data_IF_719086248791
#
_entry.id   IF_719086248791
#
_cell.length_a   1.000
_cell.length_b   1.000
_cell.length_c   1.000
_cell.angle_alpha   90.00
_cell.angle_beta   90.00
_cell.angle_gamma   90.00
#
_symmetry.space_group_name_H-M   'P 1'
#
loop_
_entity.id
_entity.type
_entity.pdbx_description
1 polymer ?
#
# COMPACT_ATOMS: atom_id res chain seq x y z
N UNK A 1 -17.37 -7.37 20.59
CA UNK A 1 -16.65 -7.65 19.06
C UNK A 1 -16.65 -6.00 18.80
N UNK A 2 -15.06 -5.40 19.07
CA UNK A 2 -15.21 -4.13 18.51
C UNK A 2 -15.12 -3.59 17.46
N UNK A 3 -15.86 -3.30 16.84
CA UNK A 3 -16.08 -3.11 14.92
C UNK A 3 -14.60 -2.68 14.81
N UNK A 4 -14.04 -3.50 13.77
CA UNK A 4 -12.61 -2.77 13.38
C UNK A 4 -12.81 -1.45 12.25
N UNK A 5 -11.96 -0.44 12.95
CA UNK A 5 -11.67 0.80 12.53
C UNK A 5 -11.86 -0.17 10.78
N UNK A 6 -12.50 1.01 10.24
CA UNK A 6 -12.68 1.14 8.66
C UNK A 6 -11.61 1.62 8.30
N UNK A 7 -10.27 0.86 7.07
CA UNK A 7 -9.15 2.19 6.85
C UNK A 7 -9.67 2.93 6.24
N UNK A 8 -10.44 3.95 6.49
CA UNK A 8 -10.87 5.24 5.60
C UNK A 8 -9.88 6.15 5.72
N UNK A 9 -9.17 6.00 4.42
CA UNK A 9 -7.70 7.29 4.07
C UNK A 9 -8.60 8.31 4.03
N UNK A 10 -8.55 9.49 5.15
CA UNK A 10 -9.14 10.55 4.81
C UNK A 10 -8.07 11.72 5.16
N UNK A 11 -7.83 12.56 4.19
CA UNK A 11 -6.80 13.72 3.87
C UNK A 11 -7.40 15.23 3.55
N UNK A 12 -7.40 15.68 5.12
CA UNK A 12 -8.00 17.57 4.84
C UNK A 12 -7.03 18.41 4.38
N UNK A 13 -7.46 19.79 3.89
CA UNK A 13 -6.60 20.37 2.90
C UNK A 13 -6.44 21.49 4.16
N UNK A 14 -5.05 21.64 4.11
CA UNK A 14 -4.61 22.45 4.78
C UNK A 14 -4.79 24.16 4.47
N UNK A 15 -4.42 25.21 5.55
CA UNK A 15 -4.70 26.62 4.84
C UNK A 15 -3.14 26.93 3.95
N UNK A 16 -2.80 27.10 3.32
CA UNK A 16 -2.24 27.36 2.16
C UNK A 16 -1.59 26.74 1.07
N UNK A 17 -2.25 25.75 1.24
CA UNK A 17 -2.10 24.96 0.61
C UNK A 17 -2.95 24.73 -1.58
N UNK A 18 -1.97 24.00 -1.97
CA UNK A 18 -2.48 24.07 -3.91
C UNK A 18 -3.06 22.76 -3.59
N UNK A 19 -3.65 23.00 -4.53
CA UNK A 19 -5.13 21.45 -4.95
C UNK A 19 -4.09 20.08 -5.01
N UNK A 20 -2.93 20.15 -5.98
CA UNK A 20 -1.94 19.53 -6.22
C UNK A 20 -1.01 18.74 -5.00
N UNK A 21 -0.70 19.62 -3.98
CA UNK A 21 -0.18 19.53 -2.84
C UNK A 21 -1.16 18.18 -2.05
N UNK A 22 -2.63 18.88 -2.01
CA UNK A 22 -3.35 17.72 -1.47
C UNK A 22 -3.13 16.51 -2.07
N UNK A 23 -3.51 16.40 -3.49
CA UNK A 23 -3.82 15.37 -4.03
C UNK A 23 -2.15 14.36 -4.00
N UNK A 24 -0.99 14.90 -4.14
CA UNK A 24 0.17 14.02 -3.58
C UNK A 24 -0.01 13.87 -1.94
N UNK A 25 -0.32 14.49 -0.73
CA UNK A 25 -0.19 13.87 0.45
C UNK A 25 -1.49 12.73 0.46
N UNK A 26 -2.45 12.88 -0.63
CA UNK A 26 -3.34 11.84 -0.58
C UNK A 26 -3.22 10.46 -0.91
N UNK A 27 -2.75 10.74 -2.48
CA UNK A 27 -1.39 9.56 -3.02
C UNK A 27 -0.27 8.74 -2.30
N UNK A 28 -0.12 9.97 -1.72
CA UNK A 28 1.09 9.36 -0.79
C UNK A 28 0.38 8.24 0.53
N UNK A 29 -0.36 8.60 1.48
CA UNK A 29 -0.98 8.06 2.49
C UNK A 29 -1.81 6.82 1.95
N UNK A 30 -2.65 7.09 0.68
CA UNK A 30 -3.19 5.57 -0.43
C UNK A 30 -1.79 4.40 -0.52
N UNK A 31 -0.72 5.08 -1.13
CA UNK A 31 0.28 3.93 -1.00
C UNK A 31 0.84 3.76 0.32
N UNK A 32 0.85 4.18 1.50
CA UNK A 32 1.69 3.72 2.67
C UNK A 32 0.27 3.21 3.27
N UNK A 33 -0.72 2.74 3.18
CA UNK A 33 -1.71 2.17 3.37
C UNK A 33 -2.03 0.97 2.64
N UNK A 34 -1.76 0.73 1.74
CA UNK A 34 -1.58 -0.33 0.68
C UNK A 34 -3.05 -0.63 0.43
N UNK A 35 -3.83 0.39 0.57
CA UNK A 35 -4.92 0.10 -0.28
C UNK A 35 -5.36 -0.64 -1.42
N UNK A 36 -4.47 -0.19 -2.52
CA UNK A 36 -5.09 -0.53 -3.49
C UNK A 36 -4.35 -1.85 -3.99
N UNK A 37 -2.98 -2.34 -3.21
CA UNK A 37 -2.41 -3.57 -3.27
C UNK A 37 -3.62 -4.43 -2.48
N UNK A 38 -3.63 -4.49 -1.51
CA UNK A 38 -4.89 -4.56 -0.64
C UNK A 38 -6.26 -5.62 -1.33
N UNK A 39 -6.78 -4.29 -1.93
CA UNK A 39 -7.72 -4.82 -2.93
C UNK A 39 -7.67 -5.88 -4.15
N UNK A 40 -6.19 -5.56 -4.62
CA UNK A 40 -6.00 -6.45 -5.70
C UNK A 40 -5.57 -8.18 -5.14
N UNK A 41 -5.23 -8.22 -4.11
CA UNK A 41 -4.54 -8.76 -3.09
C UNK A 41 -6.28 -9.93 -3.19
N UNK A 42 -7.27 -9.06 -2.76
CA UNK A 42 -8.25 -9.72 -2.37
C UNK A 42 -9.67 -10.04 -3.48
N UNK A 43 -8.77 -9.47 -4.68
CA UNK A 43 -10.06 -9.52 -5.71
C UNK A 43 -10.43 -10.76 -6.03
N UNK A 44 -9.25 -12.01 -6.04
CA UNK A 44 -9.55 -13.59 -6.21
C UNK A 44 -9.19 -14.35 -4.57
N UNK A 45 -9.94 -15.10 -4.79
CA UNK A 45 -9.13 -15.92 -3.04
C UNK A 45 -8.14 -16.83 -4.04
N UNK A 46 -6.94 -16.63 -3.00
CA UNK A 46 -5.53 -17.52 -3.19
C UNK A 46 -5.66 -18.08 -1.75
N UNK A 47 -4.76 -19.47 -2.42
CA UNK A 47 -4.95 -20.55 -0.99
C UNK A 47 -3.65 -19.88 0.42
N UNK A 48 -3.66 -20.70 0.89
CA UNK A 48 -2.83 -20.12 2.15
C UNK A 48 -1.13 -20.59 1.40
N UNK A 49 -1.11 -21.15 0.29
CA UNK A 49 0.04 -22.16 -0.14
C UNK A 49 0.41 -20.86 -1.04
N UNK A 50 -0.19 -20.44 -1.82
CA UNK A 50 -0.07 -19.41 -3.06
C UNK A 50 0.15 -17.95 -1.93
N UNK A 51 -0.45 -17.47 -1.26
CA UNK A 51 0.38 -16.31 0.06
C UNK A 51 1.10 -16.22 0.53
N UNK A 52 1.79 -17.58 0.69
CA UNK A 52 3.14 -17.98 1.46
C UNK A 52 4.48 -17.70 0.02
N UNK A 53 3.68 -18.21 -0.84
CA UNK A 53 4.83 -18.32 -2.26
C UNK A 53 5.01 -16.97 -2.74
N UNK A 54 4.01 -15.96 -2.50
CA UNK A 54 4.08 -14.60 -3.28
C UNK A 54 4.54 -13.80 -2.28
N UNK A 55 4.79 -13.90 -0.72
CA UNK A 55 5.25 -13.50 0.27
C UNK A 55 6.92 -13.42 0.01
N UNK A 56 6.95 -14.39 -0.35
CA UNK A 56 8.99 -14.93 -0.53
C UNK A 56 8.73 -14.45 -1.87
N UNK A 57 8.05 -14.19 -2.82
CA UNK A 57 8.95 -13.58 -4.12
C UNK A 57 8.81 -12.12 -3.34
N UNK A 58 7.98 -11.59 -3.16
CA UNK A 58 7.52 -10.23 -2.43
C UNK A 58 9.07 -9.81 -1.50
N UNK A 59 9.47 -10.58 -1.05
CA UNK A 59 10.97 -10.20 -0.07
C UNK A 59 12.11 -10.45 -0.56
N UNK A 60 12.30 -11.45 -1.86
CA UNK A 60 13.79 -11.41 -2.48
C UNK A 60 13.54 -10.78 -3.64
N UNK A 61 12.43 -10.16 -4.53
CA UNK A 61 12.38 -9.03 -5.19
C UNK A 61 13.09 -7.37 -4.86
N UNK A 62 12.33 -7.26 -3.73
CA UNK A 62 12.87 -6.08 -2.94
C UNK A 62 14.37 -5.93 -2.30
N UNK A 63 14.54 -6.95 -1.59
CA UNK A 63 16.33 -7.39 -2.16
C UNK A 63 17.28 -7.41 -2.80
N UNK A 64 16.80 -7.86 -3.78
CA UNK A 64 17.34 -7.45 -5.43
C UNK A 64 17.24 -6.55 -5.66
N UNK A 65 16.32 -5.24 -5.84
CA UNK A 65 16.36 -4.01 -6.27
C UNK A 65 16.93 -2.90 -5.20
N UNK A 66 17.20 -3.00 -3.84
CA UNK A 66 18.09 -3.01 -3.46
C UNK A 66 19.19 -3.23 -3.62
N UNK A 67 19.58 -4.17 -3.88
CA UNK A 67 21.07 -4.57 -4.39
C UNK A 67 21.72 -3.91 -5.78
N UNK A 68 20.72 -3.34 -6.55
CA UNK A 68 20.83 -3.20 -7.76
C UNK A 68 20.81 -1.66 -7.36
N UNK A 69 20.25 -1.00 -6.99
CA UNK A 69 20.10 0.41 -6.48
C UNK A 69 21.48 1.08 -5.70
N UNK A 70 22.21 0.17 -5.32
CA UNK A 70 23.47 0.08 -3.80
C UNK A 70 24.82 0.14 -4.80
N UNK A 71 24.45 0.05 -6.07
CA UNK A 71 25.48 -0.43 -7.08
C UNK A 71 25.58 0.50 -8.29
#
# INVERSE_FOLDING_TARGET
MEGGDLKVVVVKKRKGESEDGLIARFRKKILEEGVLIEHTERRHYKSPSEKRKESKYRVRHQIELEKKRNQ
#
